data_IF_758823904313
#
_entry.id   IF_758823904313
#
_cell.length_a   1.000
_cell.length_b   1.000
_cell.length_c   1.000
_cell.angle_alpha   90.00
_cell.angle_beta   90.00
_cell.angle_gamma   90.00
#
_symmetry.space_group_name_H-M   'P 1'
#
loop_
_entity.id
_entity.type
_entity.pdbx_description
1 polymer ?
#
# COMPACT_ATOMS: atom_id res chain seq x y z
N UNK A 1 20.68 -11.99 7.18
CA UNK A 1 20.33 -11.84 8.28
C UNK A 1 19.19 -12.43 8.32
N UNK A 2 18.69 -13.78 8.33
CA UNK A 2 17.56 -14.20 8.24
C UNK A 2 16.09 -14.14 9.08
N UNK A 3 15.57 -12.85 8.49
CA UNK A 3 14.47 -12.34 8.99
C UNK A 3 13.79 -13.79 9.27
N UNK A 4 13.06 -13.25 10.52
CA UNK A 4 11.81 -14.36 11.02
C UNK A 4 10.64 -14.35 9.83
N UNK A 5 10.28 -15.28 9.45
CA UNK A 5 8.77 -14.87 8.33
C UNK A 5 8.33 -14.32 9.33
N UNK A 6 7.60 -14.60 10.32
CA UNK A 6 6.77 -13.64 11.20
C UNK A 6 6.69 -12.37 10.97
N UNK A 7 7.87 -11.56 11.23
CA UNK A 7 8.64 -10.37 11.26
C UNK A 7 8.27 -9.90 9.73
N UNK A 8 8.48 -10.40 8.70
CA UNK A 8 8.34 -10.03 7.52
C UNK A 8 7.05 -9.71 7.20
N UNK A 9 6.00 -10.80 7.79
CA UNK A 9 4.42 -10.40 7.38
C UNK A 9 4.36 -9.36 7.72
N UNK A 10 4.97 -9.03 9.61
CA UNK A 10 4.27 -8.09 10.06
C UNK A 10 4.44 -6.59 9.33
N UNK A 11 6.08 -6.31 8.96
CA UNK A 11 6.46 -5.56 8.38
C UNK A 11 5.08 -5.52 7.08
N UNK A 12 5.41 -6.45 6.20
CA UNK A 12 4.40 -6.30 5.39
C UNK A 12 3.08 -5.80 5.55
N UNK A 13 2.28 -6.40 6.49
CA UNK A 13 1.08 -5.47 7.01
C UNK A 13 1.10 -4.22 7.73
N UNK A 14 1.88 -3.47 8.19
CA UNK A 14 2.20 -2.45 8.76
C UNK A 14 2.26 -2.24 7.24
N UNK A 15 3.16 -2.12 6.21
CA UNK A 15 3.50 -1.16 5.29
C UNK A 15 2.42 -0.72 4.54
N UNK A 16 1.79 -1.78 4.41
CA UNK A 16 0.18 -2.01 3.63
C UNK A 16 -0.74 -1.14 4.29
N UNK A 17 -1.02 -1.21 4.90
CA UNK A 17 -1.83 -0.23 6.67
C UNK A 17 -1.70 0.91 6.53
N UNK A 18 -0.21 1.84 6.57
CA UNK A 18 0.28 2.67 6.36
C UNK A 18 -0.10 3.66 4.93
N UNK A 19 0.28 2.74 3.99
CA UNK A 19 0.52 3.13 2.61
C UNK A 19 -1.49 3.10 2.30
N UNK A 20 -2.16 2.25 2.86
CA UNK A 20 -3.97 3.15 2.89
C UNK A 20 -3.99 4.00 3.54
N UNK A 21 -3.46 4.31 4.93
CA UNK A 21 -3.77 5.49 5.52
C UNK A 21 -3.64 6.83 4.67
N UNK A 22 -1.65 6.76 4.25
CA UNK A 22 -1.44 7.70 3.31
C UNK A 22 -2.38 8.07 1.60
N UNK A 23 -2.98 6.93 0.98
CA UNK A 23 -3.65 7.10 -0.36
C UNK A 23 -5.30 7.93 0.61
N UNK A 24 -6.01 7.31 1.23
CA UNK A 24 -6.79 8.07 2.03
C UNK A 24 -6.83 9.60 2.30
N UNK A 25 -5.87 9.84 3.29
CA UNK A 25 -5.35 11.36 3.35
C UNK A 25 -5.11 11.90 1.97
N UNK A 26 -4.26 11.40 1.58
CA UNK A 26 -3.86 12.01 -0.05
C UNK A 26 -5.32 12.41 -1.37
N UNK A 27 -5.86 11.34 -0.66
CA UNK A 27 -7.30 11.35 -1.64
C UNK A 27 -8.21 12.38 -1.44
N UNK A 28 -8.53 12.41 -0.04
CA UNK A 28 -9.46 13.65 1.03
C UNK A 28 -9.02 14.80 0.65
N UNK A 29 -7.27 15.02 0.52
CA UNK A 29 -7.18 16.87 0.21
C UNK A 29 -6.65 17.16 -1.32
N UNK A 30 -7.18 16.18 -1.97
CA UNK A 30 -6.79 15.86 -3.34
C UNK A 30 -8.14 16.27 -4.07
N UNK A 31 -9.31 15.34 -3.80
CA UNK A 31 -10.57 15.40 -4.33
C UNK A 31 -11.95 15.79 -3.68
N UNK A 32 -11.48 16.68 -2.07
CA UNK A 32 -12.51 17.11 -1.54
C UNK A 32 -13.80 16.42 -1.32
N UNK A 33 -13.87 15.18 -1.16
CA UNK A 33 -14.99 14.36 -1.29
C UNK A 33 -15.68 14.14 0.14
N UNK A 34 -16.65 14.44 -0.22
CA UNK A 34 -17.92 14.52 1.34
C UNK A 34 -18.11 13.17 1.97
N UNK A 35 -18.09 12.14 0.94
CA UNK A 35 -18.25 10.80 1.17
C UNK A 35 -16.88 10.24 1.41
N UNK A 36 -16.71 10.53 3.22
CA UNK A 36 -15.53 9.42 3.39
C UNK A 36 -15.76 8.01 3.43
N UNK A 37 -16.85 7.79 3.29
CA UNK A 37 -16.95 5.84 2.73
C UNK A 37 -16.63 5.43 1.51
N UNK A 38 -16.96 6.17 0.42
CA UNK A 38 -16.48 6.28 -0.53
C UNK A 38 -15.18 6.49 -1.04
N UNK A 39 -14.66 7.05 -0.42
CA UNK A 39 -13.44 7.88 -0.50
C UNK A 39 -12.11 6.35 0.24
N UNK A 40 -12.79 6.06 1.23
CA UNK A 40 -11.97 4.99 2.18
C UNK A 40 -11.76 3.88 1.21
N UNK A 41 -13.08 3.72 -0.16
CA UNK A 41 -13.00 2.09 -0.49
C UNK A 41 -12.22 2.36 -2.04
N UNK A 42 -11.92 3.51 -2.27
CA UNK A 42 -10.87 4.33 -2.85
C UNK A 42 -9.43 3.80 -2.86
N UNK A 43 -9.46 4.65 -1.61
CA UNK A 43 -8.28 4.42 -1.57
C UNK A 43 -7.58 2.87 -0.87
N UNK A 44 -8.39 2.12 -0.45
CA UNK A 44 -7.92 0.37 -0.42
C UNK A 44 -7.62 -0.21 -1.38
N UNK A 45 -8.24 0.48 -2.65
CA UNK A 45 -8.12 -0.25 -4.21
C UNK A 45 -7.09 0.56 -4.48
N UNK A 46 -6.90 1.67 -4.31
CA UNK A 46 -5.17 2.30 -4.78
C UNK A 46 -4.12 1.72 -3.96
N UNK A 47 -3.89 1.83 -2.85
CA UNK A 47 -3.11 1.30 -1.98
C UNK A 47 -3.18 -0.20 -2.69
N UNK A 48 -3.89 -1.05 -2.90
CA UNK A 48 -3.71 -2.43 -3.48
C UNK A 48 -2.94 -2.77 -4.43
N UNK A 49 -3.09 -1.51 -5.62
CA UNK A 49 -2.76 -1.61 -6.50
C UNK A 49 -1.33 -1.17 -6.91
N UNK A 50 -1.06 0.02 -5.83
CA UNK A 50 0.05 0.01 -5.72
C UNK A 50 1.08 -0.71 -4.97
N UNK A 51 0.72 -1.61 -4.13
CA UNK A 51 1.17 -2.58 -3.83
C UNK A 51 1.89 -3.90 -4.30
N UNK A 52 0.53 -4.04 -5.24
CA UNK A 52 0.93 -5.10 -6.06
C UNK A 52 2.28 -4.47 -7.44
N UNK A 53 1.96 -3.45 -7.78
CA UNK A 53 2.75 -2.77 -8.55
C UNK A 53 4.12 -2.92 -7.74
N UNK A 54 4.75 -2.41 -6.57
CA UNK A 54 5.65 -2.50 -5.85
C UNK A 54 6.40 -3.63 -6.45
N UNK A 55 5.53 -4.60 -5.66
CA UNK A 55 6.00 -6.05 -5.48
C UNK A 55 6.25 -6.86 -7.22
N UNK A 56 6.03 -6.07 -7.94
CA UNK A 56 6.43 -6.60 -8.88
C UNK A 56 7.53 -5.99 -9.52
N UNK A 57 7.34 -4.32 -9.49
CA UNK A 57 9.03 -3.59 -9.80
C UNK A 57 9.66 -4.31 -9.18
N UNK A 58 9.82 -4.51 -7.58
CA UNK A 58 10.77 -5.25 -6.77
C UNK A 58 11.47 -6.50 -7.30
N UNK A 59 10.46 -7.16 -7.59
CA UNK A 59 10.48 -8.83 -8.31
C UNK A 59 11.64 -8.59 -9.46
N UNK A 60 11.26 -7.70 -10.36
CA UNK A 60 11.98 -7.17 -11.68
C UNK A 60 12.99 -6.34 -11.64
N UNK A 61 13.28 -5.87 -10.51
CA UNK A 61 14.52 -5.02 -10.31
C UNK A 61 15.50 -5.97 -9.80
N UNK A 62 14.91 -7.03 -8.52
CA UNK A 62 15.67 -7.83 -7.92
C UNK A 62 16.28 -9.52 -9.13
N UNK A 63 15.53 -9.39 -9.89
CA UNK A 63 15.83 -10.93 -10.45
C UNK A 63 16.59 -10.20 -12.05
N UNK A 64 16.54 -9.13 -12.37
CA UNK A 64 17.66 -8.40 -13.33
C UNK A 64 18.80 -8.51 -12.69
N UNK A 65 19.41 -8.46 -11.13
CA UNK A 65 20.53 -8.57 -10.54
C UNK A 65 21.06 -10.64 -10.96
#
# INVERSE_FOLDING_TARGET
MVASPKIMQLVESLLRIILTILFFYAFKGLFEVDNDLLLAFFSILCAFVTFKGLVIIFNKVTAKK
#
